data_IF_916900372576
#
_entry.id   IF_916900372576
#
_cell.length_a   1.000
_cell.length_b   1.000
_cell.length_c   1.000
_cell.angle_alpha   90.00
_cell.angle_beta   90.00
_cell.angle_gamma   90.00
#
_symmetry.space_group_name_H-M   'P 1'
#
loop_
_entity.id
_entity.type
_entity.pdbx_description
1 polymer ?
#
# COMPACT_ATOMS: atom_id res chain seq x y z
N UNK A 1 37.22 8.12 29.88
CA UNK A 1 37.25 6.45 29.73
C UNK A 1 35.87 5.89 29.85
N UNK A 2 34.72 6.30 30.69
CA UNK A 2 33.68 6.24 30.72
C UNK A 2 32.71 6.79 29.45
N UNK A 3 32.78 8.07 29.44
CA UNK A 3 31.70 8.54 28.45
C UNK A 3 31.98 7.46 26.60
N UNK A 4 33.19 7.32 26.22
CA UNK A 4 33.58 6.63 24.85
C UNK A 4 32.77 5.30 24.91
N UNK A 5 32.53 4.67 26.47
CA UNK A 5 32.27 3.16 25.76
C UNK A 5 30.46 3.53 25.92
N UNK A 6 29.95 4.21 26.77
CA UNK A 6 28.81 4.54 26.56
C UNK A 6 27.83 4.94 25.26
N UNK A 7 28.86 5.73 24.87
CA UNK A 7 28.48 5.99 23.27
C UNK A 7 28.08 4.66 22.19
N UNK A 8 29.28 3.65 22.27
CA UNK A 8 29.66 2.96 21.60
C UNK A 8 28.42 1.39 21.74
N UNK A 9 28.49 1.40 23.21
CA UNK A 9 27.24 0.77 24.01
C UNK A 9 25.87 0.90 23.07
N UNK A 10 25.62 2.46 23.04
CA UNK A 10 24.30 3.15 22.91
C UNK A 10 23.98 3.13 21.33
N UNK A 11 25.20 2.88 20.39
CA UNK A 11 25.46 2.71 18.90
C UNK A 11 25.18 1.56 18.48
N UNK A 12 25.59 0.82 19.42
CA UNK A 12 25.51 -1.15 19.41
C UNK A 12 24.14 -1.83 19.37
N UNK A 13 23.65 -0.87 20.67
CA UNK A 13 22.51 -1.47 20.57
C UNK A 13 21.51 -1.01 19.83
N UNK A 14 21.56 0.24 19.02
CA UNK A 14 21.04 0.54 18.10
C UNK A 14 21.14 0.13 16.67
N UNK A 15 22.09 -0.36 16.33
CA UNK A 15 22.51 -1.35 15.41
C UNK A 15 21.90 -2.41 15.42
N UNK A 16 21.82 -3.22 16.64
CA UNK A 16 21.07 -4.39 17.18
C UNK A 16 19.46 -4.48 16.85
N UNK A 17 19.05 -3.30 17.32
CA UNK A 17 17.98 -3.27 17.48
C UNK A 17 17.30 -2.84 15.90
N UNK A 18 18.16 -2.45 15.31
CA UNK A 18 17.85 -2.35 14.03
C UNK A 18 18.07 -3.68 12.98
N UNK A 19 19.19 -3.96 13.57
CA UNK A 19 19.29 -5.94 12.76
C UNK A 19 17.84 -6.85 12.94
N UNK A 20 17.57 -6.45 14.20
CA UNK A 20 16.41 -7.27 14.87
C UNK A 20 15.14 -7.03 14.36
N UNK A 21 14.86 -5.97 14.26
CA UNK A 21 13.64 -5.72 13.07
C UNK A 21 13.48 -6.26 12.12
N UNK A 22 14.37 -5.78 11.39
CA UNK A 22 14.86 -5.94 10.02
C UNK A 22 14.57 -7.61 9.83
N UNK A 23 15.09 -8.59 10.44
CA UNK A 23 15.25 -9.78 10.64
C UNK A 23 13.70 -10.40 10.93
N UNK A 24 13.22 -9.88 12.20
CA UNK A 24 11.92 -9.83 12.59
C UNK A 24 10.50 -9.77 11.41
N UNK A 25 10.78 -8.24 10.65
CA UNK A 25 10.38 -7.99 9.60
C UNK A 25 10.51 -9.14 8.10
N UNK A 26 11.60 -9.76 7.67
CA UNK A 26 12.35 -10.96 7.14
C UNK A 26 11.08 -11.96 7.01
N UNK A 27 11.44 -12.74 8.55
CA UNK A 27 10.73 -13.52 9.04
C UNK A 27 9.32 -14.02 8.98
N UNK A 28 8.63 -12.84 9.44
CA UNK A 28 7.26 -12.23 9.09
C UNK A 28 6.96 -12.52 7.70
N UNK A 29 7.22 -11.87 7.22
CA UNK A 29 7.24 -11.55 5.06
C UNK A 29 7.30 -13.63 5.08
N UNK A 30 8.43 -13.85 4.96
CA UNK A 30 8.96 -15.71 4.42
C UNK A 30 7.92 -16.49 5.42
N UNK A 31 7.62 -16.04 6.55
CA UNK A 31 6.39 -16.88 6.74
C UNK A 31 4.90 -16.57 6.27
N UNK A 32 4.64 -15.63 5.82
CA UNK A 32 3.50 -15.65 5.24
C UNK A 32 3.36 -15.99 3.73
N UNK A 33 4.57 -15.91 3.04
CA UNK A 33 4.69 -16.39 1.89
C UNK A 33 4.34 -17.97 1.71
N UNK A 34 5.09 -18.64 2.71
CA UNK A 34 5.26 -20.01 3.04
C UNK A 34 3.70 -20.37 3.11
N UNK A 35 2.88 -19.85 4.39
CA UNK A 35 1.41 -19.98 4.64
C UNK A 35 0.51 -19.57 3.92
N UNK A 36 1.09 -18.48 2.70
CA UNK A 36 -0.16 -18.48 1.65
C UNK A 36 0.10 -19.31 0.71
N UNK A 37 1.06 -20.38 0.26
CA UNK A 37 0.96 -21.35 -0.21
C UNK A 37 0.10 -22.90 0.61
N UNK A 38 0.13 -23.13 1.58
CA UNK A 38 -0.23 -23.76 2.09
C UNK A 38 -1.82 -24.13 2.44
N UNK A 39 -2.94 -24.81 1.94
CA UNK A 39 -4.69 -24.57 2.03
C UNK A 39 -4.19 -25.38 3.89
N UNK A 40 -5.54 -24.95 4.80
CA UNK A 40 -6.69 -24.20 3.96
C UNK A 40 -6.89 -23.29 3.82
N UNK A 41 -7.73 -22.72 2.69
CA UNK A 41 -7.88 -21.09 2.09
C UNK A 41 -8.93 -20.59 2.97
N UNK A 42 -8.98 -19.58 3.23
CA UNK A 42 -10.61 -19.22 3.76
C UNK A 42 -11.31 -17.91 2.88
N UNK A 43 -11.30 -18.30 1.75
CA UNK A 43 -11.51 -17.92 0.77
C UNK A 43 -12.78 -16.93 0.70
N UNK A 44 -13.64 -17.00 2.08
CA UNK A 44 -14.64 -15.89 2.35
C UNK A 44 -14.11 -14.84 2.92
N UNK A 45 -13.16 -15.08 3.96
CA UNK A 45 -12.39 -13.90 4.59
C UNK A 45 -11.53 -13.37 3.67
N UNK A 46 -10.95 -13.72 2.74
CA UNK A 46 -10.06 -13.01 1.79
C UNK A 46 -10.98 -11.89 0.87
N UNK A 47 -12.11 -12.74 0.38
CA UNK A 47 -12.52 -11.84 -0.30
C UNK A 47 -13.77 -11.03 0.65
N UNK A 48 -13.91 -11.07 1.65
CA UNK A 48 -14.46 -9.95 2.44
C UNK A 48 -13.36 -8.84 2.65
N UNK A 49 -12.23 -9.22 2.94
CA UNK A 49 -10.83 -7.95 3.25
C UNK A 49 -10.75 -7.68 1.83
N UNK A 50 -10.83 -8.52 0.96
CA UNK A 50 -10.52 -7.86 -0.60
C UNK A 50 -11.67 -6.44 -1.07
N UNK A 51 -13.06 -6.94 -0.78
CA UNK A 51 -13.84 -6.34 -0.72
C UNK A 51 -14.29 -4.69 0.08
N UNK A 52 -13.35 -4.82 1.55
CA UNK A 52 -13.64 -4.30 2.50
C UNK A 52 -12.38 -3.45 2.19
N UNK A 53 -11.29 -3.55 1.90
CA UNK A 53 -10.01 -2.82 1.34
C UNK A 53 -10.05 -1.94 0.67
N UNK A 54 -10.78 -2.85 -0.56
CA UNK A 54 -10.98 -1.73 -2.36
C UNK A 54 -12.00 -0.99 -2.30
N UNK A 55 -13.03 -1.30 -1.58
CA UNK A 55 -14.74 -0.17 -2.01
C UNK A 55 -14.09 0.89 -0.97
N UNK A 56 -13.52 0.47 0.19
CA UNK A 56 -13.43 1.67 1.49
C UNK A 56 -12.10 2.89 0.73
N UNK A 57 -11.45 2.14 -0.06
CA UNK A 57 -10.16 3.46 -0.25
C UNK A 57 -10.35 3.43 -1.83
N UNK A 58 -11.75 3.47 -2.74
CA UNK A 58 -11.58 3.80 -3.80
C UNK A 58 -12.18 5.36 -3.72
N UNK A 59 -12.98 6.22 -3.10
CA UNK A 59 -13.15 7.64 -2.91
C UNK A 59 -11.77 8.23 -2.74
N UNK A 60 -10.88 7.67 -1.68
CA UNK A 60 -9.36 8.34 -1.89
C UNK A 60 -8.72 8.14 -3.31
N UNK A 61 -8.43 6.90 -3.90
CA UNK A 61 -7.81 6.40 -4.85
C UNK A 61 -8.89 7.77 -6.00
N UNK A 62 -9.67 8.01 -6.35
CA UNK A 62 -9.93 8.28 -7.34
C UNK A 62 -9.84 9.79 -7.55
N UNK A 63 -10.24 10.70 -5.76
CA UNK A 63 -9.96 12.11 -5.51
C UNK A 63 -8.36 12.55 -5.37
N UNK A 64 -7.19 11.38 -5.33
CA UNK A 64 -6.29 11.79 -5.63
C UNK A 64 -5.53 11.28 -6.79
N UNK A 65 -6.34 10.44 -7.81
CA UNK A 65 -6.10 10.10 -8.77
C UNK A 65 -6.25 11.50 -10.06
N UNK A 66 -7.44 12.15 -9.62
CA UNK A 66 -8.22 12.97 -10.31
C UNK A 66 -6.78 14.54 -10.24
N UNK A 67 -6.69 14.28 -9.13
CA UNK A 67 -5.75 15.76 -8.49
C UNK A 67 -4.36 15.54 -9.02
N UNK A 68 -3.57 14.46 -8.77
CA UNK A 68 -2.67 14.20 -9.36
C UNK A 68 -2.65 14.12 -11.04
N UNK A 69 -3.57 13.89 -11.92
CA UNK A 69 -3.88 13.92 -13.17
C UNK A 69 -3.99 15.60 -13.44
N UNK A 70 -4.50 16.12 -13.02
CA UNK A 70 -4.58 17.46 -13.30
C UNK A 70 -3.38 18.04 -13.09
N UNK A 71 -2.48 18.03 -12.17
CA UNK A 71 -1.10 18.34 -11.71
C UNK A 71 -0.17 18.02 -12.93
N UNK A 72 -0.46 16.63 -13.07
CA UNK A 72 0.61 16.29 -13.88
C UNK A 72 0.34 16.85 -15.43
N UNK A 73 -0.76 16.76 -15.75
CA UNK A 73 -0.88 17.39 -16.90
C UNK A 73 -0.40 18.91 -17.28
N UNK A 74 -0.67 19.89 -16.43
CA UNK A 74 -0.41 21.01 -16.53
C UNK A 74 1.25 20.79 -16.18
N UNK A 75 1.60 20.36 -15.34
CA UNK A 75 3.35 19.94 -15.90
C UNK A 75 3.82 19.67 -16.92
N UNK A 76 3.22 18.61 -17.67
CA UNK A 76 3.66 18.09 -19.14
C UNK A 76 3.52 19.43 -20.43
N UNK A 77 2.14 19.99 -19.75
CA UNK A 77 1.36 21.35 -20.40
C UNK A 77 2.43 22.10 -21.00
N UNK A 78 3.13 22.46 -19.03
CA UNK A 78 4.64 23.53 -19.45
C UNK A 78 5.91 23.32 -19.85
N UNK A 79 6.08 22.16 -20.10
CA UNK A 79 7.58 21.60 -20.87
C UNK A 79 7.39 21.41 -22.19
N UNK A 80 6.41 20.66 -22.29
CA UNK A 80 6.22 20.30 -23.91
C UNK A 80 5.64 21.50 -24.88
N UNK A 81 4.95 22.77 -24.29
CA UNK A 81 5.08 23.86 -24.86
C UNK A 81 5.69 24.76 -25.58
N UNK A 82 6.61 24.15 -25.14
CA UNK A 82 8.30 24.96 -25.38
C UNK A 82 9.25 24.54 -26.56
N UNK A 83 8.57 23.41 -26.60
CA UNK A 83 9.08 22.43 -28.12
C UNK A 83 8.14 22.11 -29.54
N UNK A 84 6.93 23.10 -29.29
CA UNK A 84 5.84 22.96 -29.75
C UNK A 84 4.72 21.82 -30.18
N UNK A 85 5.35 20.86 -29.06
CA UNK A 85 4.98 19.30 -28.99
C UNK A 85 3.71 18.89 -28.28
N UNK A 86 3.03 19.59 -28.52
CA UNK A 86 1.36 19.79 -27.89
C UNK A 86 0.77 18.26 -27.91
N UNK A 87 0.58 18.26 -28.92
CA UNK A 87 0.14 16.68 -29.13
C UNK A 87 0.62 15.54 -28.86
N UNK A 88 1.74 15.49 -27.66
CA UNK A 88 1.96 14.44 -26.93
C UNK A 88 1.54 14.41 -25.65
N UNK A 89 0.70 15.36 -25.22
CA UNK A 89 0.63 15.63 -23.81
C UNK A 89 -0.41 13.97 -23.64
N UNK A 90 -1.36 13.70 -23.89
CA UNK A 90 -1.83 12.76 -23.82
C UNK A 90 -1.19 11.13 -23.46
N UNK A 91 -0.39 11.13 -24.73
CA UNK A 91 0.64 10.18 -24.45
C UNK A 91 1.26 10.01 -23.18
N UNK A 92 2.19 11.46 -23.21
CA UNK A 92 2.68 11.90 -22.44
C UNK A 92 2.65 11.46 -20.67
N UNK A 93 0.94 11.84 -20.49
CA UNK A 93 0.55 11.72 -19.19
C UNK A 93 0.29 10.16 -18.98
N UNK A 94 -0.49 9.56 -20.17
CA UNK A 94 -1.02 8.27 -19.87
C UNK A 94 0.71 7.40 -19.76
N UNK A 95 1.66 7.25 -20.37
CA UNK A 95 2.99 7.08 -19.75
C UNK A 95 3.32 7.23 -18.55
N UNK A 96 3.35 8.45 -17.78
CA UNK A 96 3.91 8.65 -16.94
C UNK A 96 2.65 8.36 -15.42
N UNK A 97 1.20 8.14 -15.59
CA UNK A 97 0.39 7.90 -15.04
C UNK A 97 0.46 6.11 -14.57
N UNK A 98 0.46 5.35 -15.74
CA UNK A 98 0.23 4.20 -15.66
C UNK A 98 1.94 3.17 -15.82
N UNK A 99 2.85 3.90 -15.62
CA UNK A 99 4.06 2.87 -15.37
C UNK A 99 4.85 3.37 -14.54
N UNK A 100 4.74 4.73 -13.45
CA UNK A 100 5.32 4.90 -12.25
C UNK A 100 4.28 5.69 -11.24
N UNK A 101 3.37 6.66 -11.56
CA UNK A 101 2.88 6.84 -10.69
C UNK A 101 1.52 6.82 -10.03
N UNK A 102 0.73 6.06 -10.91
CA UNK A 102 -0.69 5.10 -10.59
C UNK A 102 0.04 4.30 -9.86
N UNK A 103 1.20 3.62 -9.60
CA UNK A 103 1.03 2.26 -8.89
C UNK A 103 2.40 2.86 -7.85
N UNK A 104 2.47 3.62 -7.48
CA UNK A 104 3.58 4.16 -6.77
C UNK A 104 2.07 5.01 -5.75
N UNK A 105 1.61 5.78 -6.21
CA UNK A 105 0.82 6.64 -5.87
C UNK A 105 -0.19 5.87 -4.88
N UNK A 106 -0.95 4.75 -5.56
CA UNK A 106 -1.70 3.84 -5.15
C UNK A 106 -1.27 3.27 -4.08
N UNK A 107 -0.22 2.81 -4.10
CA UNK A 107 0.63 1.80 -2.59
C UNK A 107 0.86 2.53 -1.95
N UNK A 108 1.39 3.77 -1.84
CA UNK A 108 1.55 4.92 -0.78
C UNK A 108 0.39 4.86 0.06
N UNK A 109 -0.78 4.86 -0.46
CA UNK A 109 -2.34 5.28 -0.21
C UNK A 109 -2.80 4.38 0.58
N UNK A 110 -2.81 3.47 -0.05
CA UNK A 110 -3.28 2.23 0.61
C UNK A 110 -2.50 1.94 1.91
N UNK A 111 -0.74 1.40 1.26
CA UNK A 111 -0.15 1.17 2.49
C UNK A 111 -0.18 2.24 3.83
N UNK A 112 -0.45 3.78 4.04
CA UNK A 112 -0.92 4.47 5.01
C UNK A 112 -2.51 3.88 5.53
N UNK A 113 -3.67 3.99 4.60
CA UNK A 113 -4.86 3.86 5.08
C UNK A 113 -4.93 2.65 5.45
N UNK A 114 -4.68 1.13 4.64
CA UNK A 114 -5.07 -0.04 5.34
C UNK A 114 -3.98 -0.22 5.97
N UNK A 115 -2.34 -0.14 6.22
CA UNK A 115 -1.82 -0.48 7.32
C UNK A 115 -1.94 0.03 8.64
N UNK A 116 -2.96 1.29 8.77
CA UNK A 116 -3.39 2.07 10.18
C UNK A 116 -4.58 1.06 10.47
N UNK A 117 -4.97 0.57 9.29
CA UNK A 117 -6.43 0.15 10.11
C UNK A 117 -6.21 -1.42 10.25
N UNK A 118 -5.81 -1.78 9.74
CA UNK A 118 -5.01 -3.37 10.22
C UNK A 118 -4.31 -3.62 11.59
N UNK A 119 -3.77 -2.41 11.51
CA UNK A 119 -2.85 -2.07 12.71
C UNK A 119 -3.66 -2.02 14.15
N UNK A 120 -4.84 -1.33 13.93
CA UNK A 120 -6.26 -0.67 14.73
C UNK A 120 -6.89 -2.24 15.16
N UNK A 121 -6.89 -2.83 14.19
CA UNK A 121 -8.26 -3.75 14.32
C UNK A 121 -7.18 -4.66 15.38
N UNK A 122 -6.17 -5.23 14.43
CA UNK A 122 -5.17 -6.47 15.33
C UNK A 122 -5.32 -6.10 16.41
N UNK A 123 -4.66 -4.42 16.97
CA UNK A 123 -4.52 -4.36 18.64
C UNK A 123 -5.60 -4.27 19.43
N UNK A 124 -6.82 -3.44 18.58
CA UNK A 124 -8.05 -4.21 19.66
C UNK A 124 -8.54 -5.39 19.96
N UNK A 125 -8.30 -6.32 18.71
CA UNK A 125 -8.47 -8.02 18.94
C UNK A 125 -7.79 -8.34 19.98
N UNK A 126 -6.26 -8.02 20.11
CA UNK A 126 -5.28 -8.23 21.38
C UNK A 126 -5.78 -7.83 22.57
N UNK A 127 -5.83 -6.49 22.70
CA UNK A 127 -6.24 -5.86 24.26
C UNK A 127 -7.35 -6.89 24.55
N UNK A 128 -8.51 -7.55 23.44
CA UNK A 128 -9.87 -8.01 23.99
C UNK A 128 -9.90 -9.63 23.91
N UNK A 129 -8.39 -10.10 24.14
CA UNK A 129 -7.87 -11.47 24.06
C UNK A 129 -8.82 -12.21 22.97
N UNK A 130 -9.53 -11.59 21.83
CA UNK A 130 -10.00 -11.99 20.46
C UNK A 130 -8.70 -13.45 20.13
N UNK A 131 -7.31 -12.80 19.84
CA UNK A 131 -6.81 -13.39 19.65
C UNK A 131 -5.91 -14.90 20.54
N UNK A 132 -6.00 -14.87 21.58
CA UNK A 132 -6.20 -15.91 22.55
C UNK A 132 -7.23 -16.77 22.76
N UNK A 133 -8.58 -16.43 22.09
CA UNK A 133 -9.97 -17.06 21.71
C UNK A 133 -9.54 -17.80 20.81
N UNK A 134 -8.64 -17.50 19.32
CA UNK A 134 -8.78 -18.01 18.41
C UNK A 134 -7.73 -19.10 18.52
N UNK A 135 -6.47 -19.25 18.68
CA UNK A 135 -5.82 -20.01 19.35
C UNK A 135 -6.55 -21.27 20.28
N UNK A 136 -7.18 -20.71 21.58
CA UNK A 136 -8.33 -21.76 22.34
C UNK A 136 -8.79 -22.40 21.31
N UNK A 137 -9.36 -21.75 20.29
CA UNK A 137 -9.99 -22.82 19.13
C UNK A 137 -9.54 -23.65 18.01
N UNK A 138 -8.03 -23.71 18.42
CA UNK A 138 -7.29 -24.56 17.37
C UNK A 138 -6.66 -23.54 16.20
N UNK A 139 -7.27 -22.44 15.71
CA UNK A 139 -7.59 -21.60 14.60
C UNK A 139 -6.04 -20.92 14.94
N UNK A 140 -5.11 -21.06 13.18
CA UNK A 140 -3.71 -20.27 13.19
C UNK A 140 -3.69 -19.05 13.14
N UNK A 141 -3.70 -18.15 14.42
CA UNK A 141 -4.40 -16.87 14.06
C UNK A 141 -3.13 -16.00 13.31
N UNK A 142 -1.88 -15.92 13.05
CA UNK A 142 -1.30 -15.78 11.74
C UNK A 142 -1.78 -15.64 10.62
N UNK A 143 -2.10 -17.02 10.08
CA UNK A 143 -3.25 -17.57 9.05
C UNK A 143 -3.95 -17.07 9.35
N UNK A 144 -5.28 -16.46 9.85
CA UNK A 144 -6.37 -15.67 9.91
C UNK A 144 -6.23 -14.74 9.62
N UNK A 145 -5.80 -13.89 10.74
CA UNK A 145 -5.35 -12.41 10.81
C UNK A 145 -4.05 -11.71 10.13
N UNK A 146 -2.82 -12.58 9.10
CA UNK A 146 -1.80 -11.92 8.68
C UNK A 146 -2.58 -12.40 7.08
N UNK A 147 -2.31 -13.40 6.71
CA UNK A 147 -2.10 -14.05 5.48
C UNK A 147 -3.48 -14.02 4.60
N UNK A 148 -4.45 -13.85 5.30
CA UNK A 148 -5.76 -13.32 4.00
C UNK A 148 -5.73 -12.13 4.16
N UNK A 149 -5.23 -11.10 4.84
CA UNK A 149 -5.16 -9.70 4.22
C UNK A 149 -4.03 -9.45 3.45
N UNK A 150 -2.83 -10.41 3.62
CA UNK A 150 -2.17 -10.20 2.92
C UNK A 150 -2.53 -10.62 1.11
N UNK A 151 -3.02 -11.91 1.17
CA UNK A 151 -3.81 -11.85 -0.11
C UNK A 151 -5.15 -11.59 -0.63
N UNK A 152 -5.92 -10.62 0.08
CA UNK A 152 -6.69 -9.77 -0.27
C UNK A 152 -6.39 -8.57 -0.58
N UNK A 153 -4.89 -7.74 0.04
CA UNK A 153 -4.24 -6.79 -0.92
C UNK A 153 -3.57 -7.19 -2.14
N UNK A 154 -2.93 -8.21 -2.10
CA UNK A 154 -2.36 -8.30 -3.51
C UNK A 154 -3.54 -8.77 -4.49
N UNK A 155 -5.39 -8.68 -4.18
CA UNK A 155 -6.03 -9.28 -5.13
C UNK A 155 -6.39 -7.53 -5.45
N UNK A 156 -6.96 -6.89 -4.72
CA UNK A 156 -7.69 -5.09 -4.17
C UNK A 156 -6.15 -4.42 -4.83
N UNK A 157 -5.27 -4.03 -4.87
CA UNK A 157 -3.95 -3.63 -5.62
C UNK A 157 -4.04 -3.19 -6.81
N UNK A 158 -4.21 -4.43 -7.89
CA UNK A 158 -3.78 -3.84 -9.26
C UNK A 158 -5.10 -3.24 -9.07
N UNK A 159 -6.67 -3.92 -8.89
CA UNK A 159 -7.30 -2.91 -9.22
C UNK A 159 -8.03 -1.19 -8.89
N UNK A 160 -7.50 -1.31 -7.82
CA UNK A 160 -7.36 0.34 -7.36
C UNK A 160 -6.53 1.20 -7.95
N UNK A 161 -5.40 0.03 -8.46
CA UNK A 161 -3.92 1.18 -9.47
C UNK A 161 -4.79 1.40 -11.37
N UNK A 162 -5.62 0.46 -11.65
CA UNK A 162 -6.71 0.44 -12.38
C UNK A 162 -7.43 2.20 -12.44
N UNK A 163 -8.03 2.04 -10.84
CA UNK A 163 -8.97 2.97 -11.07
C UNK A 163 -8.40 4.47 -11.06
N UNK A 164 -6.70 4.11 -10.29
CA UNK A 164 -6.49 5.33 -10.21
C UNK A 164 -5.58 5.96 -11.69
N UNK A 165 -5.45 5.45 -12.30
CA UNK A 165 -4.82 5.54 -13.83
C UNK A 165 -5.80 6.39 -14.48
N UNK A 166 -7.46 5.48 -14.78
CA UNK A 166 -8.45 6.01 -15.15
C UNK A 166 -8.97 7.80 -14.39
N UNK A 167 -8.92 7.54 -13.26
CA UNK A 167 -8.99 8.98 -12.50
C UNK A 167 -8.49 9.90 -12.88
N UNK A 168 -6.84 9.72 -12.96
CA UNK A 168 -6.04 10.58 -13.64
C UNK A 168 -5.67 11.06 -14.98
N UNK A 169 -6.24 10.06 -15.79
CA UNK A 169 -6.23 10.47 -17.13
C UNK A 169 -7.83 11.29 -17.25
N UNK A 170 -8.65 11.09 -16.24
CA UNK A 170 -9.45 12.16 -16.95
C UNK A 170 -9.38 13.35 -15.62
N UNK A 171 -9.10 13.07 -14.90
CA UNK A 171 -8.03 14.93 -14.76
C UNK A 171 -7.36 15.72 -15.14
N UNK A 172 -6.30 14.96 -15.74
CA UNK A 172 -5.85 15.38 -16.84
C UNK A 172 -6.02 15.75 -18.00
N UNK A 173 -7.48 15.17 -19.06
CA UNK A 173 -8.29 15.10 -19.74
C UNK A 173 -9.35 16.75 -19.61
N UNK A 174 -9.73 16.76 -18.28
CA UNK A 174 -10.19 17.84 -17.34
C UNK A 174 -9.25 19.10 -17.55
N UNK A 175 -8.15 19.25 -17.06
CA UNK A 175 -7.23 19.89 -17.20
C UNK A 175 -6.98 21.02 -18.70
N UNK A 176 -6.64 19.89 -19.33
CA UNK A 176 -6.61 20.50 -20.72
C UNK A 176 -8.08 21.10 -21.34
N UNK A 177 -8.47 20.49 -21.25
CA UNK A 177 -10.45 21.07 -21.61
C UNK A 177 -10.52 22.34 -21.38
N UNK A 178 -9.76 22.49 -20.13
CA UNK A 178 -10.13 23.72 -19.33
C UNK A 178 -8.90 24.87 -19.69
N UNK A 179 -7.88 24.77 -20.54
CA UNK A 179 -6.89 25.42 -21.01
C UNK A 179 -7.05 25.83 -22.16
#
# INVERSE_FOLDING_TARGET
MSQSLLVVDRIGSRALGVLELTGAIATFGARAIVEAARPPYELREILRHAYQFGYRSVPLIVTAGIAIGVVLSMHTRASLERFGAEAMIPAALAIALIRETGPLITGLLVAGRVGAGIGAEIGAMKVTEQIDALEANAVDAFKYLAVTRIIALMIAMPLLTIMMDFSGMLGGYVAEAAT
#
